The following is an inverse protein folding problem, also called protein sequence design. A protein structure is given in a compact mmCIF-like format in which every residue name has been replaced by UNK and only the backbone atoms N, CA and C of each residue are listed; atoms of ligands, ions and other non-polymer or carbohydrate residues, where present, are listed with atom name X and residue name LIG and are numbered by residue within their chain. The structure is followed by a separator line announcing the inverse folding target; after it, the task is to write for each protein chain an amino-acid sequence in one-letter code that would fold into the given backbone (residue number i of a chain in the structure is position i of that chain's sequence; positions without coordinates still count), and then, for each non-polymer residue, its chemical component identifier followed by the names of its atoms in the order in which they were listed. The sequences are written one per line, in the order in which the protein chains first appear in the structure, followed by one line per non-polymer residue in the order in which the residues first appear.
data_IF_307596649096
#
_entry.id   IF_307596649096
#
_cell.length_a   1.000
_cell.length_b   1.000
_cell.length_c   1.000
_cell.angle_alpha   90.00
_cell.angle_beta   90.00
_cell.angle_gamma   90.00
#
_symmetry.space_group_name_H-M   'P 1'
#
loop_
_entity.id
_entity.type
_entity.pdbx_description
1 polymer ?
#
# COMPACT_ATOMS: atom_id res chain seq x y z
N UNK A 1 9.56 -27.19 9.39
CA UNK A 1 9.76 -27.17 8.22
C UNK A 1 10.91 -27.75 8.10
N UNK A 2 10.91 -28.41 6.74
CA UNK A 2 12.19 -28.95 6.48
C UNK A 2 13.02 -27.94 5.45
N UNK A 3 14.16 -28.66 4.98
CA UNK A 3 15.49 -27.24 4.40
C UNK A 3 15.76 -27.97 3.27
N UNK A 4 14.85 -27.36 2.28
CA UNK A 4 15.50 -27.72 0.98
C UNK A 4 16.43 -26.39 0.33
N UNK A 5 16.54 -26.74 -1.11
CA UNK A 5 17.68 -26.00 -1.57
C UNK A 5 16.26 -24.23 -2.11
N UNK A 6 15.42 -24.52 -1.49
CA UNK A 6 14.78 -22.93 -1.88
C UNK A 6 15.07 -21.94 -0.99
N UNK A 7 15.75 -21.06 -0.43
CA UNK A 7 15.46 -19.96 -0.38
C UNK A 7 14.73 -19.03 -0.45
N UNK A 8 13.84 -18.93 -0.81
CA UNK A 8 12.58 -18.68 -1.18
C UNK A 8 11.50 -19.19 -0.23
N UNK A 9 11.45 -20.22 0.41
CA UNK A 9 10.54 -20.98 1.24
C UNK A 9 10.99 -20.52 2.34
N UNK A 10 12.29 -20.50 2.73
CA UNK A 10 13.05 -20.15 4.06
C UNK A 10 13.32 -18.84 4.61
N UNK A 11 12.95 -17.88 3.35
CA UNK A 11 12.14 -16.60 3.08
C UNK A 11 11.03 -16.37 4.25
N UNK A 12 10.34 -16.99 3.29
CA UNK A 12 8.50 -16.44 3.93
C UNK A 12 8.59 -17.48 5.50
N UNK A 13 9.48 -18.43 5.30
CA UNK A 13 9.10 -19.35 6.89
C UNK A 13 9.15 -18.31 8.08
N UNK A 14 10.79 -17.57 7.69
CA UNK A 14 11.23 -16.70 9.09
C UNK A 14 10.15 -15.09 9.04
N UNK A 15 10.08 -14.74 7.44
CA UNK A 15 8.77 -13.85 7.92
C UNK A 15 7.22 -13.44 8.46
N UNK A 16 6.92 -15.65 8.30
CA UNK A 16 5.98 -15.72 8.74
C UNK A 16 5.80 -15.69 10.56
N UNK A 17 7.07 -16.15 11.03
CA UNK A 17 7.37 -16.04 12.59
C UNK A 17 7.54 -14.53 13.10
N UNK A 18 8.25 -13.42 12.06
CA UNK A 18 8.59 -12.03 12.83
C UNK A 18 7.53 -10.76 11.87
N UNK A 19 6.49 -11.18 12.59
CA UNK A 19 5.29 -10.18 11.96
C UNK A 19 5.04 -9.24 12.62
N UNK A 20 4.22 -8.25 11.68
CA UNK A 20 3.58 -7.37 12.84
C UNK A 20 3.15 -7.60 14.08
N UNK A 21 2.70 -6.89 15.29
CA UNK A 21 2.45 -6.85 16.51
C UNK A 21 3.35 -8.00 17.37
N UNK A 22 4.48 -8.82 16.36
CA UNK A 22 5.35 -9.55 17.90
C UNK A 22 5.63 -8.64 18.28
N UNK A 23 5.36 -8.95 19.73
CA UNK A 23 6.26 -8.56 20.47
C UNK A 23 7.57 -8.84 21.52
N UNK A 24 7.89 -10.31 20.96
CA UNK A 24 8.55 -11.03 21.52
C UNK A 24 10.12 -11.49 20.77
N UNK A 25 11.02 -11.32 21.39
CA UNK A 25 11.94 -12.16 20.11
C UNK A 25 11.66 -13.22 19.74
N UNK A 26 12.20 -13.07 18.19
CA UNK A 26 12.21 -14.35 17.54
C UNK A 26 13.83 -14.90 17.40
N UNK A 27 13.93 -15.78 18.23
CA UNK A 27 15.19 -16.86 17.64
C UNK A 27 15.10 -17.92 16.76
N UNK A 28 15.61 -18.64 15.54
CA UNK A 28 15.49 -19.16 14.61
C UNK A 28 16.39 -20.36 14.54
N UNK A 29 16.16 -21.61 14.80
CA UNK A 29 17.06 -22.43 14.78
C UNK A 29 16.82 -23.19 13.63
N UNK A 30 18.08 -23.34 12.67
CA UNK A 30 18.37 -24.18 11.99
C UNK A 30 18.85 -25.32 12.73
N UNK A 31 18.27 -26.21 12.12
CA UNK A 31 18.74 -27.77 12.56
C UNK A 31 19.52 -28.44 11.35
N UNK A 32 20.45 -28.80 11.16
CA UNK A 32 21.08 -29.11 10.24
C UNK A 32 22.14 -30.09 10.11
N UNK A 33 22.41 -31.42 9.22
CA UNK A 33 22.98 -32.76 9.15
C UNK A 33 24.27 -32.59 8.60
N UNK A 34 25.34 -33.15 8.51
CA UNK A 34 26.73 -32.61 7.90
C UNK A 34 26.55 -33.22 6.89
N UNK A 35 25.38 -33.66 6.45
CA UNK A 35 25.16 -34.00 5.00
C UNK A 35 24.28 -32.99 3.96
N UNK A 36 24.10 -31.75 4.64
CA UNK A 36 23.06 -30.40 4.24
C UNK A 36 24.29 -29.21 4.04
N UNK A 37 25.34 -29.22 4.19
CA UNK A 37 26.23 -28.22 4.16
C UNK A 37 26.13 -27.59 2.03
N UNK A 38 26.02 -28.23 1.66
CA UNK A 38 26.06 -27.98 0.20
C UNK A 38 24.26 -27.07 0.14
N UNK A 39 23.02 -27.72 1.04
CA UNK A 39 22.17 -26.47 0.67
C UNK A 39 22.36 -25.53 1.59
N UNK A 40 22.95 -25.56 2.45
CA UNK A 40 23.38 -24.21 3.55
C UNK A 40 23.92 -23.19 2.77
N UNK A 41 24.90 -23.62 1.80
CA UNK A 41 25.78 -22.72 1.24
C UNK A 41 25.32 -22.24 -0.03
N UNK A 42 24.24 -22.97 -0.98
CA UNK A 42 23.20 -22.66 -1.66
C UNK A 42 22.69 -21.46 -1.70
N UNK A 43 21.85 -21.86 -0.11
CA UNK A 43 20.60 -20.63 0.48
C UNK A 43 21.43 -19.36 0.86
N UNK A 44 22.66 -19.54 0.91
CA UNK A 44 23.51 -18.62 1.49
C UNK A 44 23.74 -17.62 0.40
N UNK A 45 24.19 -18.35 -0.96
CA UNK A 45 24.72 -18.22 -2.16
C UNK A 45 23.32 -17.25 -2.99
N UNK A 46 22.00 -17.56 -2.91
CA UNK A 46 20.88 -17.18 -3.35
C UNK A 46 20.35 -16.10 -2.51
N UNK A 47 20.22 -15.98 -1.16
CA UNK A 47 20.24 -14.76 -0.03
C UNK A 47 21.06 -13.82 -0.97
N UNK A 48 22.48 -14.10 -0.89
CA UNK A 48 23.35 -12.97 -1.10
C UNK A 48 23.30 -12.46 -2.71
N UNK A 49 22.68 -13.21 -3.57
CA UNK A 49 21.85 -12.72 -5.10
C UNK A 49 20.93 -12.55 -4.84
N UNK A 50 19.98 -12.16 -4.37
CA UNK A 50 18.59 -11.76 -3.79
C UNK A 50 18.94 -10.21 -2.99
N UNK A 51 19.97 -10.07 -2.16
CA UNK A 51 20.15 -9.07 -1.69
C UNK A 51 20.86 -7.87 -3.49
N UNK A 52 22.11 -8.39 -3.25
CA UNK A 52 22.43 -8.17 -4.20
C UNK A 52 21.93 -7.12 -6.03
N UNK A 53 20.71 -8.13 -6.37
CA UNK A 53 19.86 -7.98 -7.22
C UNK A 53 18.61 -6.71 -6.46
N UNK A 54 18.50 -7.03 -4.62
CA UNK A 54 17.66 -5.49 -4.71
C UNK A 54 18.42 -4.48 -4.48
N UNK A 55 20.02 -4.70 -4.09
CA UNK A 55 20.40 -3.50 -4.30
C UNK A 55 20.57 -3.09 -5.43
N UNK A 56 20.74 -3.87 -7.06
CA UNK A 56 20.83 -3.50 -7.88
C UNK A 56 19.29 -2.71 -8.34
N UNK A 57 18.37 -3.26 -8.20
CA UNK A 57 16.96 -2.45 -8.65
C UNK A 57 17.47 -1.09 -7.96
N UNK A 58 17.56 -0.96 -6.58
CA UNK A 58 17.43 0.18 -5.26
C UNK A 58 18.68 1.13 -6.49
N UNK A 59 19.90 0.91 -6.67
CA UNK A 59 20.66 1.72 -7.06
C UNK A 59 20.60 2.10 -9.00
N UNK A 60 19.54 1.34 -9.67
CA UNK A 60 19.13 1.83 -10.81
C UNK A 60 17.73 2.51 -10.79
N UNK A 61 17.05 2.40 -9.76
CA UNK A 61 16.21 3.09 -9.39
C UNK A 61 16.43 4.61 -9.23
N UNK A 62 17.61 5.12 -8.95
CA UNK A 62 18.44 5.95 -7.91
C UNK A 62 17.51 6.85 -7.08
N UNK A 63 16.97 5.75 -6.24
CA UNK A 63 16.28 6.18 -5.57
C UNK A 63 15.94 5.15 -4.12
N UNK A 64 16.68 5.50 -3.34
CA UNK A 64 16.18 5.06 -1.67
C UNK A 64 17.22 5.58 -1.13
N UNK A 65 16.77 6.83 -0.38
CA UNK A 65 17.39 7.31 0.56
C UNK A 65 17.10 5.71 1.81
N UNK A 66 18.16 5.61 2.34
CA UNK A 66 18.57 3.99 3.00
C UNK A 66 17.67 4.20 4.04
N UNK A 67 16.35 3.89 3.74
CA UNK A 67 14.94 3.74 4.96
C UNK A 67 15.01 2.22 5.99
N UNK A 68 16.37 1.21 5.80
CA UNK A 68 16.39 0.59 6.40
C UNK A 68 17.76 1.36 7.55
N UNK A 69 18.37 2.05 7.87
CA UNK A 69 19.08 3.01 9.21
C UNK A 69 18.03 3.77 9.75
N UNK A 70 16.61 3.99 9.66
CA UNK A 70 15.96 4.97 10.13
C UNK A 70 15.22 3.68 11.45
N UNK A 71 15.85 3.49 12.27
CA UNK A 71 15.54 2.56 13.59
C UNK A 71 14.88 3.82 14.84
N UNK A 72 15.01 5.36 14.29
CA UNK A 72 14.26 6.11 14.96
C UNK A 72 13.55 7.11 14.20
N UNK A 73 12.26 7.05 14.56
CA UNK A 73 11.70 8.03 14.08
C UNK A 73 11.75 9.57 14.06
N UNK A 74 11.94 10.25 12.49
CA UNK A 74 12.33 11.46 12.41
C UNK A 74 10.85 12.19 12.83
N UNK A 75 11.07 13.21 13.44
CA UNK A 75 9.78 13.96 13.65
C UNK A 75 10.23 16.10 13.23
N UNK A 76 9.28 16.14 12.62
CA UNK A 76 9.69 17.64 12.25
C UNK A 76 8.65 18.51 12.98
N UNK A 77 8.36 19.19 13.20
CA UNK A 77 7.50 20.21 14.06
C UNK A 77 7.68 21.63 13.64
N UNK A 78 6.41 21.74 13.18
CA UNK A 78 5.83 23.65 12.80
C UNK A 78 4.38 23.87 13.83
N UNK A 79 4.80 25.12 13.38
CA UNK A 79 3.75 25.80 13.95
C UNK A 79 2.37 25.61 13.52
N UNK A 80 2.01 24.86 11.98
CA UNK A 80 0.94 24.31 11.17
C UNK A 80 0.78 23.30 11.15
N UNK A 81 2.01 22.29 11.41
CA UNK A 81 1.60 20.86 10.80
C UNK A 81 3.40 19.92 11.70
N UNK A 82 2.89 18.71 11.87
CA UNK A 82 3.81 17.93 12.22
C UNK A 82 3.91 16.47 10.88
N UNK A 83 5.27 16.50 10.77
CA UNK A 83 5.71 15.48 10.04
C UNK A 83 6.33 14.49 10.82
N UNK A 84 5.79 13.20 10.64
CA UNK A 84 6.37 11.77 11.55
C UNK A 84 7.14 10.90 10.32
N UNK A 85 8.18 10.80 10.00
CA UNK A 85 8.62 9.88 9.62
C UNK A 85 8.71 8.42 10.04
N UNK A 86 8.05 7.35 10.32
CA UNK A 86 8.07 5.78 11.04
C UNK A 86 7.02 4.83 10.38
N UNK A 87 6.98 4.02 11.33
CA UNK A 87 6.07 2.67 10.79
C UNK A 87 4.78 3.40 11.42
N UNK A 88 3.46 3.48 10.62
CA UNK A 88 2.55 4.63 10.63
C UNK A 88 1.59 3.57 11.59
N UNK A 89 1.58 2.20 12.00
CA UNK A 89 1.14 1.08 13.10
C UNK A 89 1.51 2.03 14.42
N UNK A 90 2.81 2.23 14.67
CA UNK A 90 3.44 2.41 16.36
C UNK A 90 3.13 4.04 16.16
N UNK A 91 3.33 4.63 15.50
CA UNK A 91 3.22 6.45 14.89
C UNK A 91 1.70 6.83 15.66
N UNK A 92 0.92 6.07 14.40
CA UNK A 92 -0.95 6.34 15.13
C UNK A 92 -1.20 5.99 16.95
N UNK A 93 -0.45 4.84 17.38
CA UNK A 93 -0.53 4.66 18.91
C UNK A 93 -0.17 5.55 19.50
N UNK A 94 0.37 6.38 19.54
CA UNK A 94 1.31 7.50 20.14
C UNK A 94 -0.04 8.67 20.56
N UNK A 95 -0.93 8.77 19.34
CA UNK A 95 -2.04 9.84 19.27
C UNK A 95 -3.01 9.48 20.83
N UNK A 96 -3.46 10.22 20.60
CA UNK A 96 -4.58 10.31 21.86
C UNK A 96 -6.15 9.63 21.00
N UNK A 97 -6.84 9.08 22.12
CA UNK A 97 -8.41 8.44 21.31
C UNK A 97 -8.76 9.47 21.06
N UNK A 98 -9.89 9.22 20.11
CA UNK A 98 -10.72 10.38 19.42
C UNK A 98 -9.90 11.92 19.20
N UNK A 99 -8.71 11.98 18.91
CA UNK A 99 -7.96 13.25 18.32
C UNK A 99 -7.90 13.48 17.02
N UNK A 100 -8.15 12.44 16.49
CA UNK A 100 -8.45 12.96 14.99
C UNK A 100 -9.29 12.88 14.17
N UNK A 101 -9.63 14.76 13.56
CA UNK A 101 -11.11 14.99 13.01
C UNK A 101 -11.52 14.74 11.64
N UNK A 102 -9.99 14.22 10.88
CA UNK A 102 -10.00 14.01 9.31
C UNK A 102 -8.68 12.83 9.30
N UNK A 103 -9.07 11.52 8.40
CA UNK A 103 -7.70 11.10 7.83
C UNK A 103 -8.13 10.91 6.29
N UNK A 104 -6.72 10.89 5.67
CA UNK A 104 -6.81 11.02 4.12
C UNK A 104 -5.30 10.24 3.70
N UNK A 105 -5.45 8.94 2.88
CA UNK A 105 -4.27 8.50 2.85
C UNK A 105 -4.42 7.60 1.61
N UNK A 106 -3.41 7.12 1.29
CA UNK A 106 -3.49 5.81 -0.18
C UNK A 106 -2.37 4.85 0.86
N UNK A 107 -3.01 3.37 1.22
CA UNK A 107 -2.27 2.33 1.40
C UNK A 107 -1.84 1.45 0.41
N UNK A 108 -0.56 1.38 0.65
CA UNK A 108 -0.25 0.18 -0.19
C UNK A 108 -1.01 -0.71 -0.79
N UNK A 109 -0.55 -1.10 -2.34
CA UNK A 109 -1.66 -1.42 -3.45
C UNK A 109 -1.06 -3.17 -3.08
N UNK A 110 -1.33 -3.98 -2.27
CA UNK A 110 -0.84 -5.08 -1.72
C UNK A 110 0.54 -5.60 -1.88
N UNK A 111 1.36 -6.50 -2.94
CA UNK A 111 2.46 -6.32 -3.13
C UNK A 111 3.03 -5.94 -4.28
N UNK A 112 2.34 -4.84 -4.66
CA UNK A 112 2.22 -4.30 -6.20
C UNK A 112 4.16 -3.93 -6.19
N UNK A 113 4.00 -2.87 -4.87
CA UNK A 113 6.06 -2.42 -5.35
C UNK A 113 6.15 -3.04 -3.85
N UNK A 114 7.56 -2.80 -3.72
CA UNK A 114 8.48 -3.34 -2.21
C UNK A 114 9.09 -1.75 -2.42
N UNK A 115 8.57 -1.40 -1.42
CA UNK A 115 9.02 0.32 -0.84
C UNK A 115 10.54 0.36 0.14
N UNK A 116 10.74 -0.89 0.74
CA UNK A 116 11.70 -0.86 2.06
C UNK A 116 11.89 -2.50 2.27
N UNK A 117 13.45 -2.64 2.87
CA UNK A 117 13.68 -3.76 3.17
C UNK A 117 13.10 -4.59 4.52
N UNK A 118 12.23 -3.11 5.42
CA UNK A 118 12.02 -3.65 6.08
C UNK A 118 10.72 -4.51 6.90
N UNK A 119 10.79 -5.62 7.54
CA UNK A 119 9.61 -6.74 6.96
C UNK A 119 8.57 -6.34 8.33
N UNK A 120 8.76 -5.27 8.60
CA UNK A 120 7.28 -4.71 8.87
C UNK A 120 6.43 -3.55 7.47
N UNK A 121 7.03 -3.49 6.77
CA UNK A 121 6.65 -2.65 5.45
C UNK A 121 5.69 -3.71 4.81
N UNK A 122 4.20 -2.79 4.72
CA UNK A 122 3.02 -3.64 4.24
C UNK A 122 2.82 -4.19 2.85
N UNK A 123 3.75 -3.55 2.14
CA UNK A 123 4.09 -4.04 0.91
C UNK A 123 4.96 -5.34 0.53
N UNK A 124 5.61 -5.85 1.60
CA UNK A 124 6.63 -6.67 1.74
C UNK A 124 6.15 -7.88 2.33
N UNK A 125 4.82 -8.23 1.25
CA UNK A 125 3.93 -9.42 1.65
C UNK A 125 3.76 -10.17 0.33
N UNK A 126 3.34 -11.67 0.73
CA UNK A 126 3.10 -12.92 -0.43
C UNK A 126 1.71 -12.97 -0.93
N UNK A 127 0.89 -12.44 -0.26
CA UNK A 127 -0.46 -12.66 -0.69
C UNK A 127 -1.53 -11.20 -0.25
N UNK A 128 -2.22 -11.03 -1.16
CA UNK A 128 -3.36 -9.88 -0.52
C UNK A 128 -4.03 -10.58 1.06
N UNK A 129 -4.04 -11.18 1.12
CA UNK A 129 -4.60 -12.04 2.58
C UNK A 129 -3.70 -11.55 3.40
N UNK A 130 -2.54 -11.60 3.18
CA UNK A 130 -1.43 -10.92 4.15
C UNK A 130 -1.14 -9.56 4.62
N UNK A 131 -1.19 -9.03 3.82
CA UNK A 131 -1.66 -7.48 3.73
C UNK A 131 -2.80 -7.49 4.13
N UNK A 132 -3.84 -7.81 3.81
CA UNK A 132 -5.02 -7.57 5.17
C UNK A 132 -4.94 -7.86 6.56
N UNK A 133 -4.73 -8.88 6.88
CA UNK A 133 -3.95 -9.09 8.14
C UNK A 133 -3.43 -8.17 8.71
N UNK A 134 -2.36 -7.65 7.96
CA UNK A 134 -1.13 -6.33 8.81
C UNK A 134 -2.00 -5.41 8.91
N UNK A 135 -3.05 -4.82 7.66
CA UNK A 135 -3.29 -3.77 7.68
C UNK A 135 -4.46 -3.47 8.33
N UNK A 136 -5.12 -4.53 9.07
CA UNK A 136 -6.21 -4.67 10.02
C UNK A 136 -5.46 -3.89 11.35
N UNK A 137 -4.11 -3.88 11.61
CA UNK A 137 -3.64 -3.04 12.96
C UNK A 137 -3.50 -1.86 13.00
N UNK A 138 -3.47 -1.40 11.66
CA UNK A 138 -4.12 0.11 10.82
C UNK A 138 -5.09 0.55 11.40
N UNK A 139 -6.22 -0.23 10.80
CA UNK A 139 -7.92 0.45 10.83
C UNK A 139 -8.38 0.35 11.80
N UNK A 140 -7.37 -0.51 13.01
CA UNK A 140 -8.60 -0.74 14.54
C UNK A 140 -7.29 0.21 15.12
N UNK A 141 -6.45 0.72 15.04
CA UNK A 141 -5.57 1.82 15.54
C UNK A 141 -6.56 3.39 15.00
N UNK A 142 -6.94 3.48 13.53
CA UNK A 142 -7.71 4.24 12.84
C UNK A 142 -8.76 4.46 13.41
N UNK A 143 -9.82 3.56 13.78
CA UNK A 143 -10.90 3.79 14.30
C UNK A 143 -10.76 4.41 15.75
N UNK A 144 -9.75 3.87 17.05
CA UNK A 144 -9.73 4.28 17.79
C UNK A 144 -9.24 6.10 18.08
N UNK A 145 -8.44 6.13 17.08
CA UNK A 145 -8.06 7.77 17.07
C UNK A 145 -9.00 8.66 16.41
N UNK A 146 -9.98 8.07 15.60
CA UNK A 146 -10.87 9.16 14.79
C UNK A 146 -11.65 9.50 16.25
N UNK A 147 -12.41 10.30 16.01
CA UNK A 147 -13.41 11.38 16.50
C UNK A 147 -14.76 10.75 16.19
N UNK A 148 -15.44 10.67 17.11
CA UNK A 148 -17.02 9.99 16.69
C UNK A 148 -17.40 10.94 15.64
N UNK A 149 -18.36 10.33 14.84
CA UNK A 149 -18.97 11.16 13.10
C UNK A 149 -18.32 11.29 12.20
N UNK A 150 -16.98 11.41 13.00
CA UNK A 150 -15.37 11.75 11.79
C UNK A 150 -15.38 10.82 10.70
N UNK A 151 -14.72 11.49 9.79
CA UNK A 151 -14.67 10.79 8.45
C UNK A 151 -13.10 10.31 8.05
N UNK A 152 -13.21 9.21 7.35
CA UNK A 152 -11.99 8.44 7.00
C UNK A 152 -11.68 8.16 5.44
N UNK A 153 -10.88 8.85 4.30
CA UNK A 153 -11.13 8.80 2.86
C UNK A 153 -9.85 7.59 2.99
N UNK A 154 -9.68 6.84 2.10
CA UNK A 154 -9.23 6.45 1.37
C UNK A 154 -9.05 6.60 -0.30
N UNK A 155 -7.34 6.99 -0.83
CA UNK A 155 -7.29 6.81 -2.33
C UNK A 155 -6.90 5.28 -2.52
N UNK A 156 -7.60 4.70 -3.72
CA UNK A 156 -7.11 3.14 -4.39
C UNK A 156 -7.43 3.19 -5.76
N UNK A 157 -7.03 2.17 -6.09
CA UNK A 157 -7.11 1.21 -7.45
C UNK A 157 -7.62 -0.24 -7.39
N UNK A 158 -8.21 -0.61 -8.08
CA UNK A 158 -8.23 -2.72 -8.33
C UNK A 158 -6.68 -2.70 -8.67
N UNK A 159 -6.52 -3.58 -7.83
CA UNK A 159 -5.71 -4.29 -8.91
C UNK A 159 -5.88 -5.65 -9.77
N UNK A 160 -4.67 -6.23 -10.53
CA UNK A 160 -5.01 -7.09 -11.61
C UNK A 160 -4.10 -8.44 -11.32
N UNK A 161 -4.61 -9.63 -11.73
CA UNK A 161 -4.05 -10.50 -11.76
C UNK A 161 -2.84 -10.92 -12.48
N UNK A 162 -2.10 -11.48 -12.51
CA UNK A 162 -0.98 -11.57 -13.68
C UNK A 162 -0.58 -13.32 -13.73
N UNK A 163 -0.59 -13.22 -15.59
CA UNK A 163 -0.64 -14.52 -15.64
C UNK A 163 0.44 -15.64 -15.30
N UNK A 164 1.37 -14.94 -15.22
CA UNK A 164 2.61 -15.69 -14.08
C UNK A 164 2.44 -16.01 -12.71
N UNK A 165 1.70 -15.54 -12.02
CA UNK A 165 1.83 -15.69 -10.76
C UNK A 165 0.64 -16.33 -10.45
N UNK A 166 -0.77 -15.74 -10.88
CA UNK A 166 -2.31 -15.76 -10.86
C UNK A 166 -2.42 -17.01 -11.76
N UNK A 167 -2.08 -17.47 -12.86
CA UNK A 167 -2.55 -18.21 -13.31
C UNK A 167 -3.74 -17.72 -14.80
N UNK A 168 -4.25 -16.41 -14.31
CA UNK A 168 -4.93 -16.54 -15.33
C UNK A 168 -5.05 -14.73 -15.32
N UNK A 169 -6.05 -14.18 -16.48
CA UNK A 169 -6.25 -12.44 -16.21
C UNK A 169 -7.55 -12.21 -15.36
N UNK A 170 -7.32 -11.42 -14.66
CA UNK A 170 -8.85 -11.08 -13.91
C UNK A 170 -8.57 -9.71 -12.90
N UNK A 171 -9.63 -9.23 -12.49
CA UNK A 171 -9.35 -8.26 -11.67
C UNK A 171 -9.23 -8.69 -10.13
N UNK A 172 -9.10 -7.87 -9.11
CA UNK A 172 -8.93 -8.79 -7.96
C UNK A 172 -9.58 -7.71 -7.16
N UNK A 173 -10.50 -8.21 -6.74
CA UNK A 173 -11.48 -7.03 -5.43
C UNK A 173 -11.03 -6.70 -4.52
N UNK A 174 -9.81 -5.64 -4.59
CA UNK A 174 -9.18 -5.03 -3.72
C UNK A 174 -9.90 -4.01 -2.94
N UNK A 175 -10.48 -3.03 -3.21
CA UNK A 175 -11.70 -2.23 -3.31
C UNK A 175 -12.69 -2.88 -2.04
N UNK A 176 -13.25 -3.75 -2.66
CA UNK A 176 -14.77 -5.00 -1.88
C UNK A 176 -13.63 -5.52 -0.52
N UNK A 177 -12.13 -5.85 -0.43
CA UNK A 177 -11.89 -6.13 0.86
C UNK A 177 -11.76 -5.25 1.43
N UNK A 178 -11.13 -4.04 1.46
CA UNK A 178 -10.45 -3.02 2.28
C UNK A 178 -12.37 -2.87 2.95
N UNK A 179 -13.80 -1.99 2.01
CA UNK A 179 -14.80 -2.01 2.75
C UNK A 179 -15.16 -2.81 3.47
N UNK A 180 -14.89 -4.39 3.40
CA UNK A 180 -15.32 -5.24 4.38
C UNK A 180 -14.49 -5.19 5.49
N UNK A 181 -13.28 -5.18 5.43
CA UNK A 181 -11.97 -4.50 6.52
C UNK A 181 -12.86 -3.47 7.59
N UNK A 182 -12.66 -2.36 6.83
CA UNK A 182 -13.23 -1.23 7.31
C UNK A 182 -14.24 -1.20 8.73
N UNK A 183 -15.88 -2.14 7.68
CA UNK A 183 -17.18 -2.35 8.31
C UNK A 183 -16.60 -3.26 9.51
N UNK A 184 -16.05 -4.24 9.24
CA UNK A 184 -15.90 -5.33 10.21
C UNK A 184 -15.04 -5.10 11.56
N UNK A 185 -14.32 -3.38 11.61
CA UNK A 185 -13.61 -2.99 12.49
C UNK A 185 -15.23 -2.19 13.24
N UNK A 186 -16.17 -1.77 12.76
CA UNK A 186 -17.23 -0.76 13.31
C UNK A 186 -17.30 0.63 11.97
N UNK A 187 -16.73 0.67 11.17
CA UNK A 187 -17.01 2.18 10.43
C UNK A 187 -18.09 1.85 9.57
N UNK A 188 -18.92 2.67 9.39
CA UNK A 188 -19.82 3.12 8.14
C UNK A 188 -19.16 3.06 6.49
N UNK A 189 -19.25 2.23 6.14
CA UNK A 189 -19.06 2.77 4.49
C UNK A 189 -20.16 4.07 4.05
N UNK A 190 -19.64 5.06 3.60
CA UNK A 190 -19.95 6.65 4.00
C UNK A 190 -20.19 7.01 2.47
N UNK A 191 -19.31 7.29 1.64
CA UNK A 191 -19.03 7.99 0.24
C UNK A 191 -18.32 7.15 -0.63
N UNK A 192 -18.45 7.60 -2.04
CA UNK A 192 -17.05 6.67 -2.71
C UNK A 192 -17.59 7.91 -4.31
N UNK A 193 -16.47 7.85 -4.33
CA UNK A 193 -15.66 8.85 -5.88
C UNK A 193 -14.82 8.07 -6.61
N UNK A 194 -15.47 7.97 -7.71
CA UNK A 194 -14.76 7.70 -8.67
C UNK A 194 -13.99 8.26 -9.24
N UNK A 195 -12.74 8.30 -9.92
CA UNK A 195 -11.61 9.17 -10.43
C UNK A 195 -11.66 8.32 -11.81
N UNK A 196 -11.58 8.97 -12.93
CA UNK A 196 -11.67 8.68 -14.14
C UNK A 196 -9.87 8.88 -14.88
N UNK A 197 -9.54 7.51 -15.42
CA UNK A 197 -8.06 6.99 -15.11
C UNK A 197 -8.04 7.36 -17.45
N UNK A 198 -6.64 8.07 -17.43
CA UNK A 198 -6.85 7.77 -19.38
C UNK A 198 -5.95 6.61 -20.02
N UNK A 199 -6.89 5.75 -20.11
CA UNK A 199 -6.30 4.36 -20.87
C UNK A 199 -5.30 4.39 -21.55
N UNK A 200 -4.74 5.09 -22.68
CA UNK A 200 -3.83 5.34 -23.33
C UNK A 200 -2.69 5.60 -22.26
N UNK A 201 -2.60 6.14 -21.06
CA UNK A 201 -1.84 6.51 -20.26
C UNK A 201 -1.79 5.19 -19.17
N UNK A 202 -2.47 4.76 -18.92
CA UNK A 202 -2.59 3.52 -17.98
C UNK A 202 -1.63 2.36 -18.66
N UNK A 203 -2.18 2.17 -20.16
CA UNK A 203 -2.14 0.98 -20.92
C UNK A 203 -0.45 1.06 -21.09
N UNK A 204 0.39 2.46 -21.32
CA UNK A 204 1.67 2.72 -21.28
C UNK A 204 2.75 2.52 -20.20
N UNK A 205 1.87 2.97 -18.93
CA UNK A 205 2.94 3.12 -17.96
C UNK A 205 2.96 1.48 -17.15
N UNK A 206 1.52 0.29 -17.49
CA UNK A 206 1.47 -0.30 -17.05
C UNK A 206 1.73 -2.00 -18.36
N UNK A 207 2.27 -1.55 -18.91
CA UNK A 207 1.91 -2.63 -20.15
C UNK A 207 1.51 -3.68 -19.83
N UNK A 208 -0.08 -3.60 -19.71
CA UNK A 208 -0.97 -4.51 -18.96
C UNK A 208 -1.40 -5.05 -20.41
N UNK A 209 -1.11 -6.35 -20.49
CA UNK A 209 -1.88 -6.78 -21.96
C UNK A 209 -3.31 -6.81 -21.97
N UNK A 210 -4.10 -6.77 -20.62
CA UNK A 210 -5.39 -6.94 -20.90
C UNK A 210 -6.07 -5.16 -21.13
N UNK A 211 -5.09 -4.35 -21.11
CA UNK A 211 -5.46 -2.90 -21.38
C UNK A 211 -4.59 -2.18 -23.06
N UNK A 212 -3.90 -3.36 -23.71
CA UNK A 212 -3.43 -3.09 -24.74
C UNK A 212 -4.34 -3.50 -26.24
N UNK A 213 -4.24 -2.34 -26.76
CA UNK A 213 -5.09 -2.28 -28.05
C UNK A 213 -4.69 -3.53 -28.80
N UNK A 214 -3.17 -4.18 -29.02
CA UNK A 214 -2.94 -4.76 -29.72
C UNK A 214 -3.39 -6.16 -29.32
N UNK A 215 -3.81 -6.11 -28.24
CA UNK A 215 -4.25 -7.67 -27.80
C UNK A 215 -5.58 -7.88 -28.19
N UNK A 216 -6.54 -6.69 -29.02
CA UNK A 216 -7.66 -7.34 -29.17
C UNK A 216 -8.12 -8.48 -30.48
N UNK A 217 -6.72 -7.78 -31.12
CA UNK A 217 -6.20 -9.01 -32.28
C UNK A 217 -5.94 -10.57 -32.34
N UNK A 218 -5.31 -10.12 -31.15
CA UNK A 218 -4.94 -11.65 -30.60
C UNK A 218 -5.44 -12.85 -29.68
N UNK A 219 -6.47 -11.80 -28.43
CA UNK A 219 -6.94 -12.60 -27.44
C UNK A 219 -8.40 -11.24 -27.38
N UNK A 220 -9.10 -11.54 -27.56
CA UNK A 220 -10.47 -10.35 -27.49
C UNK A 220 -11.30 -10.53 -26.14
N UNK A 221 -10.79 -12.04 -25.36
CA UNK A 221 -11.31 -12.25 -24.09
C UNK A 221 -10.98 -11.73 -23.15
N UNK A 222 -9.63 -11.13 -22.85
CA UNK A 222 -9.07 -10.87 -22.24
C UNK A 222 -8.86 -9.39 -21.75
N UNK A 223 -9.49 -8.52 -23.14
CA UNK A 223 -9.52 -7.02 -22.85
C UNK A 223 -10.45 -6.80 -21.90
N UNK A 224 -9.88 -5.90 -21.18
CA UNK A 224 -11.29 -4.87 -20.22
C UNK A 224 -10.95 -3.65 -20.44
N UNK A 225 -11.65 -2.44 -20.08
CA UNK A 225 -11.84 -1.41 -19.84
C UNK A 225 -10.47 -0.58 -19.32
N UNK A 226 -10.35 0.70 -19.17
CA UNK A 226 -9.07 1.05 -17.64
C UNK A 226 -9.87 0.66 -16.75
N UNK A 227 -8.90 0.63 -15.65
CA UNK A 227 -9.66 0.56 -14.00
C UNK A 227 -9.67 2.08 -13.88
N UNK A 228 -10.54 2.58 -12.97
CA UNK A 228 -10.43 3.82 -12.32
C UNK A 228 -9.52 3.66 -10.81
N UNK A 229 -9.19 4.73 -10.35
CA UNK A 229 -9.28 5.30 -8.96
C UNK A 229 -10.52 5.34 -8.36
N UNK A 230 -10.56 4.79 -7.29
CA UNK A 230 -11.62 5.46 -5.81
C UNK A 230 -11.05 6.13 -4.70
N UNK A 231 -12.12 7.23 -4.62
CA UNK A 231 -11.52 7.85 -3.11
C UNK A 231 -13.32 6.84 -1.91
N UNK A 232 -12.71 6.45 -1.42
CA UNK A 232 -13.66 5.38 -0.39
C UNK A 232 -13.57 5.84 1.12
N UNK A 233 -15.03 6.25 1.13
CA UNK A 233 -14.88 7.15 2.56
C UNK A 233 -15.42 6.52 3.73
N UNK A 234 -15.44 6.44 4.65
CA UNK A 234 -15.91 5.46 5.44
C UNK A 234 -16.00 6.89 7.02
N UNK A 235 -16.90 6.15 7.69
CA UNK A 235 -17.77 6.77 9.05
C UNK A 235 -17.20 6.10 10.18
N UNK A 236 -16.94 6.73 11.47
CA UNK A 236 -16.89 6.64 13.05
C UNK A 236 -18.28 6.90 13.20
N UNK A 237 -18.95 5.39 13.70
CA UNK A 237 -20.16 5.86 14.51
C UNK A 237 -20.26 6.71 15.60
N UNK A 238 -21.31 7.41 15.75
CA UNK A 238 -21.64 8.59 16.64
C UNK A 238 -21.71 10.04 16.10
N UNK A 239 -21.72 11.19 16.99
CA UNK A 239 -21.88 12.27 16.71
C UNK A 239 -21.19 13.36 16.60
N UNK A 240 -20.95 14.05 15.79
CA UNK A 240 -19.96 14.92 15.56
C UNK A 240 -20.17 15.72 16.66
N UNK A 241 -18.93 16.17 17.27
CA UNK A 241 -19.34 17.07 18.51
C UNK A 241 -18.90 18.70 17.93
N UNK A 242 -18.03 18.72 16.74
CA UNK A 242 -17.30 20.32 15.82
C UNK A 242 -18.32 20.30 14.99
N UNK A 243 -19.05 21.73 15.18
CA UNK A 243 -19.84 22.44 14.58
C UNK A 243 -18.83 22.18 12.93
N UNK A 244 -19.17 22.02 11.34
CA UNK A 244 -19.28 21.86 10.30
C UNK A 244 -19.48 23.37 9.84
N UNK A 245 -18.71 24.19 9.53
CA UNK A 245 -19.15 25.49 8.52
C UNK A 245 -19.30 25.42 7.10
N UNK A 246 -20.08 25.79 7.00
CA UNK A 246 -20.48 25.61 5.18
C UNK A 246 -19.99 26.68 4.48
N UNK A 247 -18.86 27.11 3.92
CA UNK A 247 -17.76 27.78 2.82
C UNK A 247 -17.80 27.52 1.89
N UNK A 248 -18.29 26.65 1.16
CA UNK A 248 -18.14 25.81 -0.06
C UNK A 248 -19.31 26.84 -1.20
N UNK A 249 -18.69 27.37 -2.21
CA UNK A 249 -19.70 28.46 -3.15
C UNK A 249 -20.56 26.67 -3.70
N UNK A 250 -21.64 27.33 -4.07
CA UNK A 250 -22.55 26.05 -4.44
C UNK A 250 -22.12 26.26 -5.81
N UNK A 251 -21.27 26.29 -6.71
CA UNK A 251 -20.86 25.93 -8.28
C UNK A 251 -19.66 24.75 -7.67
N UNK A 252 -18.82 25.46 -6.87
CA UNK A 252 -17.67 24.79 -6.15
C UNK A 252 -18.36 23.02 -5.93
N UNK A 253 -19.01 23.18 -5.07
CA UNK A 253 -20.17 22.07 -4.25
C UNK A 253 -20.85 21.19 -5.73
N UNK A 254 -21.43 21.58 -6.35
CA UNK A 254 -21.95 20.62 -7.93
C UNK A 254 -20.60 20.06 -8.45
N UNK A 255 -19.18 20.27 -8.55
CA UNK A 255 -18.37 19.49 -8.96
C UNK A 255 -18.15 18.64 -8.21
N UNK A 256 -17.69 18.52 -7.10
CA UNK A 256 -16.84 18.26 -5.74
C UNK A 256 -17.89 16.85 -5.68
N UNK A 257 -19.60 17.13 -5.51
CA UNK A 257 -20.45 16.35 -5.09
C UNK A 257 -20.73 15.25 -6.61
N UNK A 258 -20.03 15.34 -7.68
CA UNK A 258 -20.34 14.63 -8.86
C UNK A 258 -19.68 13.33 -8.48
N UNK A 259 -20.52 12.07 -8.86
CA UNK A 259 -19.55 10.52 -8.22
C UNK A 259 -18.06 9.99 -9.01
N UNK A 260 -18.47 10.89 -9.69
CA UNK A 260 -17.20 10.78 -11.01
C UNK A 260 -16.49 12.13 -11.34
N UNK A 261 -15.45 12.31 -11.03
CA UNK A 261 -14.40 13.16 -11.11
C UNK A 261 -13.24 12.94 -12.61
N UNK A 262 -13.56 13.80 -13.84
CA UNK A 262 -13.05 14.00 -14.84
C UNK A 262 -11.93 14.73 -14.83
N UNK A 263 -11.69 15.21 -14.02
CA UNK A 263 -10.88 16.58 -14.21
C UNK A 263 -10.19 16.73 -13.05
N UNK A 264 -9.49 15.46 -12.61
CA UNK A 264 -8.29 14.96 -11.78
C UNK A 264 -7.59 13.99 -12.65
N UNK A 265 -6.19 14.80 -13.01
CA UNK A 265 -5.76 14.00 -14.09
C UNK A 265 -4.16 13.23 -13.79
N UNK A 266 -3.57 12.80 -13.94
CA UNK A 266 -2.10 11.71 -13.55
C UNK A 266 -1.20 12.83 -13.50
N UNK A 267 -1.12 14.05 -14.57
CA UNK A 267 -0.18 15.50 -14.69
C UNK A 267 -0.21 16.18 -13.34
N UNK A 268 -1.77 16.35 -12.92
CA UNK A 268 -2.05 17.50 -11.89
C UNK A 268 -0.80 16.78 -10.65
N UNK A 269 0.48 17.07 -10.51
CA UNK A 269 1.21 17.15 -9.97
C UNK A 269 1.71 18.37 -9.08
N UNK A 270 2.16 18.35 -7.94
CA UNK A 270 3.12 19.31 -7.06
C UNK A 270 3.92 20.04 -8.35
N UNK A 271 4.36 21.44 -8.29
CA UNK A 271 5.33 22.03 -9.73
C UNK A 271 6.52 22.14 -8.80
N UNK A 272 7.38 20.80 -9.38
CA UNK A 272 8.56 20.70 -9.44
C UNK A 272 9.43 21.08 -10.56
N UNK A 273 10.49 22.05 -9.74
CA UNK A 273 11.61 23.11 -10.44
C UNK A 273 12.51 22.71 -11.39
N UNK A 274 12.86 20.91 -11.32
CA UNK A 274 13.18 20.11 -12.58
C UNK A 274 12.98 18.64 -11.77
N UNK A 275 13.00 17.95 -13.10
CA UNK A 275 13.19 16.41 -12.29
C UNK A 275 14.68 15.74 -11.99
N UNK A 276 15.60 16.93 -12.46
CA UNK A 276 16.94 16.85 -11.79
C UNK A 276 17.41 17.57 -10.27
N UNK A 277 16.22 18.01 -9.67
CA UNK A 277 16.70 18.75 -8.61
C UNK A 277 15.38 17.70 -7.27
N UNK A 278 14.48 17.05 -8.01
CA UNK A 278 13.54 16.00 -7.52
C UNK A 278 14.26 14.66 -7.50
N UNK A 279 15.05 14.06 -6.84
CA UNK A 279 15.56 12.63 -6.97
C UNK A 279 14.61 11.46 -6.24
N UNK A 280 13.64 12.33 -5.17
CA UNK A 280 12.81 11.79 -4.46
C UNK A 280 11.65 11.62 -4.36
N UNK A 281 11.09 12.00 -4.96
CA UNK A 281 9.44 12.05 -5.57
C UNK A 281 8.78 11.21 -6.72
N UNK A 282 8.14 10.07 -6.43
CA UNK A 282 7.12 9.74 -7.26
C UNK A 282 6.09 9.31 -6.38
N UNK A 283 5.12 9.73 -6.84
CA UNK A 283 3.82 9.54 -7.22
C UNK A 283 3.27 9.07 -8.39
#
# INVERSE_FOLDING_TARGET
ASLDFSFEGLYQAIRRSYRFGQKKEVNIYMITTDTMQNVIENIKEKEQKFKNMQEGIIRNLNYVKDYSNHEKPETVVTDNYTLIMGDCVEETKKLEDESVDYTFFSPPFGALYVFSNNPKDMSNVSSDDEFMQHFKFLITELFRVSKPGCLISLHIMQSTTLLGKDGFYSIKDFRGELIRAFQAEGFYFHAENMIRKDPKTAAIRTKNRQLMHGTTKTDSSIVRPGLADYIITFKKPGKRHTPVQNNIPFDLWCKIAEPVWIDVEESDTLEFRSAKDDKDERH
#
